data_IF_694840989520
#
_entry.id   IF_694840989520
#
_cell.length_a   1.000
_cell.length_b   1.000
_cell.length_c   1.000
_cell.angle_alpha   90.00
_cell.angle_beta   90.00
_cell.angle_gamma   90.00
#
_symmetry.space_group_name_H-M   'P 1'
#
loop_
_entity.id
_entity.type
_entity.pdbx_description
1 polymer ?
#
# COMPACT_ATOMS: atom_id res chain seq x y z
N UNK A 1 -9.29 6.25 5.08
CA UNK A 1 -9.77 7.02 5.89
C UNK A 1 -9.24 6.33 7.30
N UNK A 2 -9.73 5.50 7.46
CA UNK A 2 -9.82 4.27 8.88
C UNK A 2 -8.52 4.30 9.51
N UNK A 3 -7.38 4.14 8.35
CA UNK A 3 -6.53 4.09 9.14
C UNK A 3 -5.30 5.46 9.25
N UNK A 4 -5.74 6.37 8.86
CA UNK A 4 -5.30 7.66 8.67
C UNK A 4 -5.65 8.16 9.49
N UNK A 5 -6.85 8.26 10.35
CA UNK A 5 -7.55 8.88 11.67
C UNK A 5 -6.94 9.49 12.80
N UNK A 6 -6.16 8.29 13.77
CA UNK A 6 -4.99 8.47 14.53
C UNK A 6 -4.12 9.75 14.15
N UNK A 7 -3.36 9.89 13.04
CA UNK A 7 -2.50 10.61 12.68
C UNK A 7 -3.00 11.83 12.33
N UNK A 8 -4.27 11.94 11.40
CA UNK A 8 -4.79 13.31 11.43
C UNK A 8 -5.28 13.76 12.53
N UNK A 9 -5.97 13.29 13.61
CA UNK A 9 -6.01 14.01 14.66
C UNK A 9 -5.16 14.61 15.89
N UNK A 10 -3.72 13.80 15.68
CA UNK A 10 -2.37 14.64 15.95
C UNK A 10 -2.57 15.51 15.45
N UNK A 11 -2.53 15.35 14.15
CA UNK A 11 -1.70 16.84 13.27
C UNK A 11 -2.64 17.94 13.72
N UNK A 12 -3.73 17.61 13.77
CA UNK A 12 -4.66 18.38 13.98
C UNK A 12 -4.50 18.88 15.37
N UNK A 13 -4.67 18.27 16.40
CA UNK A 13 -4.70 19.01 17.66
C UNK A 13 -3.21 19.38 18.12
N UNK A 14 -2.53 19.10 17.76
CA UNK A 14 -1.29 19.38 17.95
C UNK A 14 -0.55 20.68 16.92
N UNK A 15 -0.81 20.72 15.86
CA UNK A 15 -0.36 21.44 14.80
C UNK A 15 -1.81 22.84 14.52
N UNK A 16 -2.85 22.15 13.67
CA UNK A 16 -3.69 23.14 13.29
C UNK A 16 -4.58 23.75 14.13
N UNK A 17 -5.03 23.43 15.17
CA UNK A 17 -5.52 24.28 16.27
C UNK A 17 -4.80 24.75 17.01
N UNK A 18 -3.67 24.77 18.12
CA UNK A 18 -2.59 25.28 18.53
C UNK A 18 -2.18 26.86 17.26
N UNK A 19 -2.13 26.60 16.41
CA UNK A 19 -1.63 27.20 15.38
C UNK A 19 -2.83 28.60 14.67
N UNK A 20 -4.39 27.98 14.85
CA UNK A 20 -5.37 28.59 14.61
C UNK A 20 -5.57 29.80 15.80
N UNK A 21 -5.11 29.29 17.38
CA UNK A 21 -5.38 29.67 18.50
C UNK A 21 -4.10 30.37 18.71
N UNK A 22 -3.33 31.15 17.83
CA UNK A 22 -2.07 31.44 18.27
C UNK A 22 -1.25 31.40 19.02
N UNK A 23 -1.04 30.30 19.42
CA UNK A 23 -0.56 29.80 20.41
C UNK A 23 1.02 29.61 20.24
N UNK A 24 1.09 29.12 18.72
CA UNK A 24 2.56 28.35 18.21
C UNK A 24 2.59 29.01 16.69
N UNK A 25 4.21 28.96 16.62
CA UNK A 25 4.57 30.20 15.20
C UNK A 25 3.67 28.61 14.21
N UNK A 26 4.30 29.55 12.50
CA UNK A 26 3.73 28.76 11.52
C UNK A 26 4.62 27.54 11.40
N UNK A 27 6.15 27.58 11.44
CA UNK A 27 6.88 26.55 11.71
C UNK A 27 6.93 25.63 12.48
N UNK A 28 6.76 25.76 13.50
CA UNK A 28 6.22 24.64 14.79
C UNK A 28 4.83 23.77 14.34
N UNK A 29 3.64 24.65 13.43
CA UNK A 29 2.74 24.38 13.33
C UNK A 29 2.66 23.04 12.09
N UNK A 30 3.54 23.88 11.56
CA UNK A 30 4.25 23.20 10.22
C UNK A 30 4.87 21.75 10.70
N UNK A 31 6.02 21.45 11.38
CA UNK A 31 6.37 20.59 12.22
C UNK A 31 6.17 19.26 13.02
N UNK A 32 5.16 19.63 13.81
CA UNK A 32 3.91 19.42 14.21
C UNK A 32 2.74 18.87 13.81
N UNK A 33 2.32 19.45 12.18
CA UNK A 33 1.72 18.38 11.19
C UNK A 33 2.13 17.43 10.35
N UNK A 34 3.67 17.25 10.30
CA UNK A 34 4.27 17.20 9.83
C UNK A 34 4.98 15.07 10.46
N UNK A 35 5.41 15.90 11.68
CA UNK A 35 5.73 14.71 12.31
C UNK A 35 4.64 13.12 12.41
N UNK A 36 3.36 13.28 12.62
CA UNK A 36 2.65 12.04 12.76
C UNK A 36 2.37 11.33 11.45
N UNK A 37 2.65 12.05 10.24
CA UNK A 37 2.63 11.88 8.73
C UNK A 37 4.13 11.29 8.52
N UNK A 38 4.75 11.36 8.89
CA UNK A 38 6.51 10.48 8.90
C UNK A 38 6.82 9.55 9.73
N UNK A 39 5.44 9.40 10.90
CA UNK A 39 5.97 8.25 11.97
C UNK A 39 4.95 7.15 10.91
N UNK A 40 3.97 7.47 10.73
CA UNK A 40 3.30 6.93 9.25
C UNK A 40 3.84 6.21 7.98
N UNK A 41 4.61 6.78 7.92
CA UNK A 41 5.73 6.86 6.51
C UNK A 41 6.54 5.78 6.86
N UNK A 42 7.94 5.80 8.07
CA UNK A 42 8.62 5.03 8.67
C UNK A 42 7.58 3.51 8.80
N UNK A 43 6.72 3.74 9.63
CA UNK A 43 6.22 2.30 9.65
C UNK A 43 5.78 1.39 8.62
N UNK A 44 5.15 2.17 7.15
CA UNK A 44 4.86 1.35 6.45
C UNK A 44 6.28 1.43 5.34
N UNK A 45 7.33 1.62 5.82
CA UNK A 45 8.55 1.53 4.72
C UNK A 45 9.64 0.75 5.05
N UNK A 46 9.99 -0.14 3.97
CA UNK A 46 10.88 -1.35 4.53
C UNK A 46 12.07 -0.39 4.37
N UNK A 47 12.76 -0.95 5.34
CA UNK A 47 14.57 -0.82 5.59
C UNK A 47 15.35 -0.63 4.59
N UNK A 48 14.60 -2.13 3.08
CA UNK A 48 15.82 -2.49 2.19
C UNK A 48 15.33 -0.82 1.37
N UNK A 49 14.46 -0.51 0.98
CA UNK A 49 14.10 0.93 0.48
C UNK A 49 14.31 1.91 1.06
N UNK A 50 14.29 2.25 1.78
CA UNK A 50 14.55 3.23 2.71
C UNK A 50 16.07 3.51 2.70
N UNK A 51 16.74 2.21 2.65
CA UNK A 51 18.40 2.38 2.65
C UNK A 51 19.07 2.32 1.11
N UNK A 52 18.04 2.61 0.47
CA UNK A 52 18.10 2.16 -1.32
C UNK A 52 18.02 4.00 -1.33
N UNK A 53 17.36 4.78 -0.86
CA UNK A 53 17.46 6.15 -1.26
C UNK A 53 18.26 6.67 -0.21
N UNK A 54 18.36 6.61 0.99
CA UNK A 54 19.52 7.35 1.85
C UNK A 54 20.54 7.32 1.24
N UNK A 55 21.41 5.76 0.60
CA UNK A 55 22.39 5.56 -0.22
C UNK A 55 22.50 6.87 -1.51
N UNK A 56 21.39 6.79 -2.28
CA UNK A 56 21.07 7.80 -3.71
C UNK A 56 21.40 9.63 -2.99
N UNK A 57 20.93 9.32 -1.68
CA UNK A 57 21.20 10.73 -1.43
C UNK A 57 22.53 11.15 -0.89
N UNK A 58 23.01 12.21 -1.93
CA UNK A 58 24.83 12.97 -1.21
C UNK A 58 24.62 12.96 0.40
N UNK A 59 23.90 13.42 1.45
CA UNK A 59 23.58 13.57 2.56
C UNK A 59 24.60 12.52 3.37
N UNK A 60 25.42 12.80 4.41
CA UNK A 60 25.73 11.86 5.47
C UNK A 60 25.08 11.14 5.80
N UNK A 61 25.10 9.67 6.35
CA UNK A 61 24.67 8.77 6.91
C UNK A 61 23.54 8.89 8.00
N UNK A 62 22.51 8.69 8.11
CA UNK A 62 21.38 9.47 9.46
C UNK A 62 21.84 8.22 10.57
N UNK A 63 22.06 8.79 11.71
CA UNK A 63 22.55 8.01 12.66
C UNK A 63 21.24 7.19 13.18
N UNK A 64 19.88 7.98 13.01
CA UNK A 64 18.94 7.79 13.49
C UNK A 64 17.32 7.99 12.35
N UNK A 65 15.90 7.81 12.87
CA UNK A 65 14.80 8.48 12.25
C UNK A 65 14.71 9.89 11.51
N UNK A 66 15.07 10.03 12.91
CA UNK A 66 15.21 12.00 12.51
C UNK A 66 15.61 12.40 11.75
N UNK A 67 17.07 11.57 11.36
CA UNK A 67 17.95 12.51 10.56
C UNK A 67 17.94 12.30 9.15
N UNK A 68 16.76 11.41 9.13
CA UNK A 68 16.28 11.26 7.52
C UNK A 68 15.64 12.27 6.90
N UNK A 69 15.91 12.65 5.89
CA UNK A 69 15.10 13.86 5.14
C UNK A 69 13.41 13.06 4.81
N UNK A 70 12.78 13.82 4.78
CA UNK A 70 11.12 13.69 4.59
C UNK A 70 11.33 13.63 2.71
N UNK A 71 11.94 14.18 1.90
CA UNK A 71 12.26 13.92 1.07
C UNK A 71 12.74 12.55 0.58
N UNK A 72 13.23 12.22 1.31
CA UNK A 72 14.43 10.88 1.02
C UNK A 72 13.17 10.03 1.14
N UNK A 73 12.48 9.93 2.49
CA UNK A 73 11.43 9.00 3.38
C UNK A 73 10.56 9.07 2.25
N UNK A 74 9.88 10.15 1.28
CA UNK A 74 8.48 9.80 0.34
C UNK A 74 8.55 9.37 -0.37
N UNK A 75 9.67 9.32 -1.45
CA UNK A 75 9.72 8.24 -2.42
C UNK A 75 10.27 6.72 -1.98
N UNK A 76 11.21 6.36 -1.05
CA UNK A 76 10.90 5.18 -0.15
C UNK A 76 9.86 4.78 0.48
N UNK A 77 9.39 5.44 1.27
CA UNK A 77 7.51 4.85 1.45
C UNK A 77 6.79 4.66 -0.10
N UNK A 78 6.46 4.98 -0.95
CA UNK A 78 6.07 5.25 -2.41
C UNK A 78 6.36 3.68 -2.60
N UNK A 79 7.52 3.48 -2.91
CA UNK A 79 8.05 2.49 -3.69
C UNK A 79 7.72 1.43 -2.62
N UNK A 80 7.81 1.26 -1.25
CA UNK A 80 7.11 0.20 -0.58
C UNK A 80 5.63 -0.27 -0.32
N UNK A 81 4.86 0.65 -0.61
CA UNK A 81 3.63 0.91 -0.92
C UNK A 81 2.85 0.16 -2.15
N UNK A 82 3.73 0.61 -3.11
CA UNK A 82 3.49 0.01 -4.72
C UNK A 82 4.35 -1.56 -4.32
N UNK A 83 5.05 -1.77 -4.04
CA UNK A 83 6.02 -3.33 -3.75
C UNK A 83 4.87 -4.25 -2.76
N UNK A 84 3.93 -3.73 -1.94
CA UNK A 84 3.07 -4.17 -1.22
C UNK A 84 1.48 -4.33 -2.00
N UNK A 85 1.28 -2.86 -2.58
CA UNK A 85 0.33 -3.30 -3.68
C UNK A 85 0.04 -4.33 -4.58
N UNK A 86 1.36 -4.64 -5.33
CA UNK A 86 1.15 -5.55 -5.98
C UNK A 86 1.29 -6.91 -5.34
N UNK A 87 2.13 -7.10 -4.40
CA UNK A 87 2.09 -8.60 -3.77
C UNK A 87 0.56 -8.79 -3.57
N UNK A 88 0.03 -7.73 -2.92
CA UNK A 88 -1.01 -8.30 -2.52
C UNK A 88 -2.21 -8.80 -3.75
N UNK A 89 -1.95 -7.94 -4.72
CA UNK A 89 -3.12 -7.66 -5.57
C UNK A 89 -2.31 -9.30 -6.78
N UNK A 90 -1.09 -9.44 -6.75
CA UNK A 90 -0.33 -10.85 -6.95
C UNK A 90 -1.44 -12.30 -6.72
N UNK A 91 -1.14 -11.65 -5.22
CA UNK A 91 -1.67 -13.03 -4.45
C UNK A 91 -3.70 -13.40 -4.70
N UNK A 92 -4.29 -12.13 -4.65
CA UNK A 92 -5.35 -12.32 -5.38
C UNK A 92 -5.53 -12.70 -6.61
N UNK A 93 -4.68 -12.48 -7.90
CA UNK A 93 -4.86 -12.86 -8.89
C UNK A 93 -4.61 -14.65 -9.26
N UNK A 94 -3.55 -15.05 -8.28
CA UNK A 94 -3.47 -16.58 -8.48
C UNK A 94 -4.73 -17.32 -8.63
N UNK A 95 -5.78 -17.61 -7.70
CA UNK A 95 -6.80 -18.07 -8.11
C UNK A 95 -6.98 -18.28 -9.07
N UNK A 96 -7.49 -16.73 -9.63
CA UNK A 96 -7.78 -16.51 -11.31
C UNK A 96 -7.28 -17.30 -12.32
N UNK A 97 -6.04 -17.07 -12.57
CA UNK A 97 -4.79 -17.84 -13.26
C UNK A 97 -5.23 -19.36 -13.45
N UNK A 98 -5.22 -20.38 -12.26
CA UNK A 98 -5.57 -21.35 -12.14
C UNK A 98 -6.42 -21.96 -12.84
N UNK A 99 -7.94 -20.93 -12.71
CA UNK A 99 -8.97 -21.12 -13.13
C UNK A 99 -8.79 -21.31 -14.81
N UNK A 100 -8.21 -19.52 -15.46
CA UNK A 100 -7.81 -19.96 -16.80
C UNK A 100 -6.88 -21.25 -17.38
N UNK A 101 -5.71 -21.76 -16.63
CA UNK A 101 -5.44 -22.69 -17.06
C UNK A 101 -5.92 -23.55 -17.55
N UNK A 102 -7.13 -24.42 -16.31
CA UNK A 102 -7.63 -25.41 -16.13
C UNK A 102 -8.89 -25.17 -17.11
N UNK A 103 -9.64 -24.07 -17.50
CA UNK A 103 -10.26 -24.03 -18.73
C UNK A 103 -9.80 -24.01 -20.14
N UNK A 104 -8.47 -23.30 -20.27
CA UNK A 104 -7.79 -23.80 -21.59
C UNK A 104 -7.12 -24.62 -21.40
N UNK A 105 -7.15 -25.49 -20.65
CA UNK A 105 -6.96 -27.07 -20.60
C UNK A 105 -7.82 -28.42 -21.31
N UNK A 106 -9.09 -27.79 -20.69
CA UNK A 106 -10.05 -28.40 -21.18
C UNK A 106 -10.80 -28.23 -22.59
N UNK A 107 -10.34 -27.13 -23.02
CA UNK A 107 -11.31 -26.42 -23.98
C UNK A 107 -10.09 -27.54 -25.22
N UNK A 108 -8.57 -27.42 -25.21
CA UNK A 108 -7.95 -27.78 -26.05
C UNK A 108 -8.04 -29.12 -25.70
N UNK A 109 -8.14 -30.01 -24.83
CA UNK A 109 -8.49 -31.37 -24.75
C UNK A 109 -9.94 -31.91 -25.77
N UNK A 110 -11.01 -31.14 -25.87
CA UNK A 110 -12.26 -30.95 -26.36
C UNK A 110 -12.15 -30.65 -28.03
N UNK A 111 -10.65 -30.47 -28.20
CA UNK A 111 -10.43 -29.67 -29.99
C UNK A 111 -10.97 -28.71 -29.87
N UNK A 112 -11.73 -27.49 -29.38
CA UNK A 112 -12.21 -26.33 -29.23
C UNK A 112 -11.14 -25.35 -29.25
N UNK A 113 -10.09 -25.33 -30.36
CA UNK A 113 -8.75 -24.15 -30.42
C UNK A 113 -9.46 -22.52 -30.46
N UNK A 114 -10.50 -22.67 -30.98
CA UNK A 114 -10.94 -21.03 -31.65
C UNK A 114 -11.64 -20.59 -30.10
N UNK A 115 -11.59 -20.94 -29.56
CA UNK A 115 -13.20 -20.46 -28.40
C UNK A 115 -11.88 -19.67 -27.19
N UNK A 116 -12.25 -18.43 -26.84
CA UNK A 116 -11.52 -17.60 -26.10
C UNK A 116 -11.38 -17.81 -24.56
N UNK A 117 -10.38 -18.64 -24.26
CA UNK A 117 -10.47 -19.23 -22.69
C UNK A 117 -10.50 -18.52 -22.03
N UNK A 118 -10.15 -17.24 -21.92
CA UNK A 118 -11.05 -16.06 -21.23
C UNK A 118 -12.22 -15.90 -21.16
N UNK A 119 -13.05 -15.65 -21.96
CA UNK A 119 -14.40 -15.81 -22.03
C UNK A 119 -14.99 -16.35 -21.40
N UNK A 120 -14.95 -18.11 -21.11
CA UNK A 120 -15.43 -18.99 -20.67
C UNK A 120 -15.29 -19.54 -19.49
N UNK A 121 -13.93 -18.64 -19.24
CA UNK A 121 -13.35 -18.94 -17.39
C UNK A 121 -14.33 -17.84 -16.64
N UNK A 122 -14.43 -16.73 -17.27
CA UNK A 122 -14.91 -15.33 -16.46
C UNK A 122 -16.09 -15.92 -15.48
N UNK A 123 -17.44 -16.49 -16.14
CA UNK A 123 -18.13 -16.59 -14.68
C UNK A 123 -17.93 -17.67 -13.91
N UNK A 124 -16.66 -18.43 -14.07
CA UNK A 124 -16.31 -19.24 -12.88
C UNK A 124 -15.66 -18.44 -11.91
N UNK A 125 -14.66 -17.62 -12.68
CA UNK A 125 -14.04 -16.16 -11.76
C UNK A 125 -14.75 -15.54 -10.62
N UNK A 126 -16.17 -15.14 -11.66
CA UNK A 126 -16.89 -14.30 -10.68
C UNK A 126 -17.11 -15.17 -9.34
N UNK A 127 -18.07 -16.51 -9.98
CA UNK A 127 -18.71 -17.44 -8.94
C UNK A 127 -17.44 -17.82 -7.94
N UNK A 128 -16.15 -17.83 -8.07
CA UNK A 128 -15.27 -18.17 -6.99
C UNK A 128 -15.11 -16.83 -6.21
N UNK A 129 -14.83 -15.69 -6.67
CA UNK A 129 -14.67 -14.56 -6.00
C UNK A 129 -15.78 -14.29 -4.97
N UNK A 130 -17.30 -14.56 -5.31
CA UNK A 130 -18.25 -14.44 -4.66
C UNK A 130 -18.72 -15.37 -3.70
N UNK A 131 -17.90 -16.57 -3.90
CA UNK A 131 -18.23 -18.12 -3.10
C UNK A 131 -16.71 -17.56 -2.05
N UNK A 132 -15.81 -16.78 -2.55
CA UNK A 132 -14.71 -16.92 -1.02
C UNK A 132 -15.31 -15.67 -0.25
N UNK A 133 -15.61 -15.02 -0.42
CA UNK A 133 -16.10 -13.29 -0.22
C UNK A 133 -15.18 -12.18 -0.25
N UNK A 134 -14.50 -12.91 -1.86
CA UNK A 134 -13.83 -11.98 -1.93
C UNK A 134 -13.38 -10.40 -1.65
N UNK A 135 -14.27 -9.89 -1.60
CA UNK A 135 -14.59 -8.22 -1.00
C UNK A 135 -13.84 -8.49 0.37
N UNK A 136 -14.59 -8.92 1.12
CA UNK A 136 -14.07 -9.17 2.53
C UNK A 136 -12.84 -9.31 2.96
N UNK A 137 -11.91 -10.46 2.22
CA UNK A 137 -10.77 -10.92 1.96
C UNK A 137 -9.71 -9.70 1.37
N UNK A 138 -9.99 -9.16 0.41
CA UNK A 138 -9.58 -7.99 -0.19
C UNK A 138 -9.10 -6.65 0.57
N UNK A 139 -10.93 -6.44 1.76
CA UNK A 139 -11.01 -5.36 2.63
C UNK A 139 -9.83 -5.20 3.71
N UNK A 140 -9.94 -6.63 4.21
CA UNK A 140 -9.03 -7.06 5.27
C UNK A 140 -8.03 -7.40 5.23
N UNK A 141 -7.08 -8.12 4.24
CA UNK A 141 -5.92 -8.02 3.38
C UNK A 141 -4.89 -6.73 3.13
N UNK A 142 -5.54 -5.77 2.84
CA UNK A 142 -5.84 -4.31 2.79
C UNK A 142 -5.43 -3.53 3.99
N UNK A 143 -6.39 -3.71 4.96
CA UNK A 143 -6.54 -3.34 6.19
C UNK A 143 -5.26 -3.48 7.00
N UNK A 144 -5.40 -5.33 6.90
CA UNK A 144 -4.40 -5.76 7.74
C UNK A 144 -3.07 -5.18 7.59
N UNK A 145 -2.39 -5.50 5.95
CA UNK A 145 -1.17 -4.87 5.41
C UNK A 145 -0.25 -3.41 6.09
N UNK A 146 -1.75 -2.38 7.13
CA UNK A 146 -1.02 -1.20 7.37
C UNK A 146 -0.90 -1.18 9.29
N UNK A 147 -1.06 -2.78 9.64
CA UNK A 147 -0.45 -3.12 11.00
C UNK A 147 0.82 -3.17 11.57
#
# INVERSE_FOLDING_TARGET
>A
FYIMAPYWGQANENGIQPYLAGQISQEQALENIVDPMREFMFRQTRESDLALFVNLSEAPRPEGPEDVSTFTLIPAFIISELKTAFQIGFMIYIPFIVIDMIVASTLMSMGMMMLPPVMISLPFKILLFVMVDGWHLLIQSLIMSFR
#
